data_IF_153500041087
#
_entry.id   IF_153500041087
#
_cell.length_a   1.000
_cell.length_b   1.000
_cell.length_c   1.000
_cell.angle_alpha   90.00
_cell.angle_beta   90.00
_cell.angle_gamma   90.00
#
_symmetry.space_group_name_H-M   'P 1'
#
loop_
_entity.id
_entity.type
_entity.pdbx_description
1 polymer ?
#
# COMPACT_ATOMS: atom_id res chain seq x y z
N UNK A 1 36.34 -12.42 96.31
CA UNK A 1 36.33 -11.90 95.23
C UNK A 1 35.29 -12.54 94.57
N UNK A 2 34.23 -11.99 94.70
CA UNK A 2 33.80 -10.61 93.77
C UNK A 2 33.13 -11.26 92.63
N UNK A 3 31.75 -11.23 91.64
CA UNK A 3 30.46 -10.59 92.31
C UNK A 3 29.69 -11.49 90.91
N UNK A 4 28.23 -11.16 91.10
CA UNK A 4 27.28 -11.78 90.77
C UNK A 4 26.76 -11.35 89.17
N UNK A 5 25.76 -12.21 88.96
CA UNK A 5 24.39 -11.61 87.69
C UNK A 5 24.70 -11.87 86.85
N UNK A 6 23.92 -13.09 86.07
CA UNK A 6 22.56 -13.07 85.75
C UNK A 6 21.96 -11.61 84.67
N UNK A 7 21.03 -11.82 83.64
CA UNK A 7 20.35 -11.05 83.30
C UNK A 7 19.59 -11.92 81.66
N UNK A 8 18.80 -12.15 81.34
CA UNK A 8 17.79 -11.93 80.22
C UNK A 8 17.45 -12.76 79.43
N UNK A 9 16.48 -13.70 79.43
CA UNK A 9 15.78 -14.03 78.11
C UNK A 9 15.09 -12.72 77.56
N UNK A 10 15.10 -13.74 75.63
CA UNK A 10 13.57 -13.81 75.40
C UNK A 10 12.96 -13.89 73.77
N UNK A 11 11.92 -14.63 73.71
CA UNK A 11 11.25 -14.35 72.49
C UNK A 11 11.71 -14.79 70.91
N UNK A 12 12.07 -16.03 70.78
CA UNK A 12 11.63 -16.55 69.07
C UNK A 12 9.99 -15.87 68.58
N UNK A 13 9.84 -15.80 67.46
CA UNK A 13 9.23 -15.42 66.89
C UNK A 13 8.74 -16.27 65.90
N UNK A 14 8.04 -17.13 65.86
CA UNK A 14 6.82 -18.29 64.73
C UNK A 14 6.72 -17.46 63.82
N UNK A 15 7.50 -17.92 62.38
CA UNK A 15 7.07 -17.33 61.07
C UNK A 15 6.05 -18.55 60.24
N UNK A 16 5.40 -17.50 60.11
CA UNK A 16 3.91 -18.13 59.24
C UNK A 16 4.54 -18.24 57.58
N UNK A 17 4.46 -19.67 57.38
CA UNK A 17 5.25 -19.31 55.99
C UNK A 17 3.19 -19.44 55.04
N UNK A 18 3.15 -18.35 53.95
CA UNK A 18 2.09 -18.27 53.55
C UNK A 18 2.77 -18.43 52.07
N UNK A 19 2.10 -19.72 51.47
CA UNK A 19 2.40 -19.73 50.21
C UNK A 19 1.40 -18.83 49.07
N UNK A 20 2.51 -17.99 48.33
CA UNK A 20 2.08 -17.41 47.09
C UNK A 20 1.85 -18.57 45.95
N UNK A 21 0.61 -18.66 45.80
CA UNK A 21 0.43 -19.14 44.34
C UNK A 21 0.49 -18.09 43.17
N UNK A 22 1.59 -18.43 42.48
CA UNK A 22 2.49 -17.67 41.45
C UNK A 22 1.35 -17.86 40.05
N UNK A 23 0.69 -16.32 39.96
CA UNK A 23 -0.61 -16.75 38.79
C UNK A 23 0.27 -16.65 37.67
N UNK A 24 0.21 -17.94 36.75
CA UNK A 24 1.07 -17.77 35.30
C UNK A 24 0.26 -16.78 34.62
N UNK A 25 1.00 -15.42 34.15
CA UNK A 25 0.81 -14.59 33.50
C UNK A 25 1.10 -14.97 32.03
N UNK A 26 0.11 -15.40 30.94
CA UNK A 26 0.29 -15.51 29.90
C UNK A 26 1.25 -14.54 28.95
N UNK A 27 2.28 -14.36 29.06
CA UNK A 27 3.20 -13.86 27.77
C UNK A 27 2.60 -14.16 26.35
N UNK A 28 1.65 -13.13 26.09
CA UNK A 28 1.30 -12.94 24.52
C UNK A 28 2.48 -12.72 23.89
N UNK A 29 3.41 -13.57 23.30
CA UNK A 29 4.50 -13.13 22.89
C UNK A 29 3.80 -12.18 21.56
N UNK A 30 4.77 -10.80 21.48
CA UNK A 30 4.48 -9.80 20.42
C UNK A 30 4.54 -10.79 19.06
N UNK A 31 3.80 -10.72 18.49
CA UNK A 31 3.59 -11.15 17.28
C UNK A 31 4.53 -10.45 16.20
N UNK A 32 5.62 -11.12 15.64
CA UNK A 32 7.20 -10.20 15.25
C UNK A 32 5.85 -9.37 14.06
N UNK A 33 6.12 -8.28 14.03
CA UNK A 33 5.27 -7.16 13.11
C UNK A 33 6.13 -7.43 11.31
N UNK A 34 5.38 -8.17 10.20
CA UNK A 34 5.30 -8.45 9.28
C UNK A 34 5.90 -6.60 8.66
N UNK A 35 7.52 -7.47 7.70
CA UNK A 35 8.51 -6.26 7.54
C UNK A 35 8.02 -6.29 6.08
N UNK A 36 7.27 -4.48 6.19
CA UNK A 36 6.30 -4.26 4.98
C UNK A 36 7.41 -3.34 4.48
N UNK A 37 7.65 -3.14 2.66
CA UNK A 37 8.19 -2.87 1.86
C UNK A 37 7.57 -2.11 1.55
N UNK A 38 7.32 -0.47 1.30
CA UNK A 38 6.66 0.31 0.53
C UNK A 38 7.03 0.75 -0.72
N UNK A 39 6.50 0.75 -2.04
CA UNK A 39 7.23 1.10 -3.29
C UNK A 39 6.28 1.99 -3.81
N UNK A 40 6.50 3.00 -4.67
CA UNK A 40 5.54 4.24 -4.95
C UNK A 40 5.55 3.86 -6.66
N UNK A 41 4.42 4.02 -6.85
CA UNK A 41 3.31 4.01 -8.52
C UNK A 41 4.10 4.17 -9.43
N UNK A 42 4.76 5.46 -9.13
CA UNK A 42 5.28 6.35 -10.34
C UNK A 42 6.80 6.32 -10.85
N UNK A 43 7.34 5.24 -10.34
CA UNK A 43 8.77 4.24 -11.13
C UNK A 43 8.21 3.50 -12.42
N UNK A 44 8.64 4.71 -13.46
CA UNK A 44 8.90 3.32 -14.84
C UNK A 44 9.64 2.86 -15.25
N UNK A 45 10.42 1.97 -13.92
CA UNK A 45 11.62 1.84 -13.62
C UNK A 45 11.00 0.22 -12.94
N UNK A 46 11.81 -0.75 -13.82
CA UNK A 46 11.62 -2.29 -13.25
C UNK A 46 11.75 -1.69 -12.08
N UNK A 47 11.38 -2.94 -11.13
CA UNK A 47 11.71 -2.84 -9.34
C UNK A 47 12.07 -4.40 -9.10
N UNK A 48 13.33 -4.23 -8.69
CA UNK A 48 14.09 -5.44 -8.13
C UNK A 48 13.53 -5.75 -6.86
N UNK A 49 12.59 -7.27 -7.10
CA UNK A 49 12.28 -8.21 -5.46
C UNK A 49 12.94 -9.35 -5.34
N UNK A 50 13.97 -9.70 -3.94
CA UNK A 50 14.53 -10.65 -3.87
C UNK A 50 13.22 -11.55 -3.35
N UNK A 51 13.19 -12.47 -3.85
CA UNK A 51 12.73 -13.88 -2.65
C UNK A 51 13.43 -15.03 -2.23
N UNK A 52 13.33 -14.96 -1.13
CA UNK A 52 14.06 -15.95 -0.20
C UNK A 52 13.73 -17.87 -0.17
N UNK A 53 14.55 -18.36 -0.26
CA UNK A 53 14.30 -19.83 0.12
C UNK A 53 13.44 -19.96 1.24
N UNK A 54 12.34 -20.91 1.13
CA UNK A 54 11.25 -21.56 2.01
C UNK A 54 10.26 -20.11 3.05
N UNK A 55 10.61 -19.14 2.18
CA UNK A 55 9.97 -17.90 2.56
C UNK A 55 9.30 -16.84 1.40
N UNK A 56 7.76 -17.34 1.52
CA UNK A 56 7.28 -16.51 0.45
C UNK A 56 6.98 -14.89 0.56
N UNK A 57 6.67 -13.92 -0.32
CA UNK A 57 6.73 -12.69 -0.16
C UNK A 57 5.35 -12.28 -0.63
N UNK A 58 4.58 -11.32 -0.32
CA UNK A 58 3.29 -10.85 -0.72
C UNK A 58 3.55 -9.36 -1.55
N UNK A 59 3.22 -9.41 -2.51
CA UNK A 59 2.86 -7.77 -3.28
C UNK A 59 1.73 -7.52 -3.14
N UNK A 60 1.29 -6.70 -2.48
CA UNK A 60 0.16 -5.72 -2.00
C UNK A 60 -0.40 -4.75 -3.14
N UNK A 61 -1.50 -4.51 -3.35
CA UNK A 61 -1.94 -3.40 -4.32
C UNK A 61 -3.46 -2.68 -4.01
N UNK A 62 -3.42 -3.36 -2.32
CA UNK A 62 -4.63 -2.90 -1.51
C UNK A 62 -4.90 -1.07 -1.42
N UNK A 63 -3.78 -0.78 -1.23
CA UNK A 63 -3.24 0.73 -0.83
C UNK A 63 -3.96 1.65 -2.01
N UNK A 64 -3.67 0.93 -3.04
CA UNK A 64 -4.03 1.65 -4.16
C UNK A 64 -5.12 1.67 -4.48
N UNK A 65 -6.44 0.69 -4.18
CA UNK A 65 -7.81 0.52 -4.68
C UNK A 65 -7.81 -0.11 -6.06
N UNK A 66 -6.16 -0.96 -6.22
CA UNK A 66 -6.63 -1.07 -7.50
C UNK A 66 -6.83 -3.20 -7.68
N UNK A 67 -7.32 -3.20 -8.66
CA UNK A 67 -7.68 -5.20 -8.91
C UNK A 67 -6.64 -4.90 -9.90
N UNK A 68 -6.15 -6.74 -9.69
CA UNK A 68 -4.90 -7.21 -10.46
C UNK A 68 -6.19 -8.23 -10.99
N UNK A 69 -5.23 -8.02 -12.74
CA UNK A 69 -6.88 -8.41 -13.41
C UNK A 69 -5.99 -9.92 -14.00
N UNK A 70 -4.15 -9.54 -14.57
CA UNK A 70 -3.60 -10.33 -15.17
C UNK A 70 -2.08 -10.54 -14.86
N UNK A 71 -1.88 -11.27 -14.72
CA UNK A 71 -0.62 -11.45 -14.44
C UNK A 71 0.72 -12.48 -15.15
N UNK A 72 1.76 -11.88 -15.55
CA UNK A 72 2.65 -13.02 -16.41
C UNK A 72 4.40 -13.04 -15.82
N UNK A 73 4.69 -14.04 -15.89
CA UNK A 73 5.84 -14.67 -15.26
C UNK A 73 6.74 -14.93 -16.64
N UNK A 74 7.56 -14.39 -16.88
CA UNK A 74 8.69 -15.25 -18.19
C UNK A 74 9.25 -16.15 -18.04
N UNK A 75 10.12 -16.54 -16.97
CA UNK A 75 11.01 -17.89 -16.47
C UNK A 75 10.12 -18.14 -14.76
N UNK A 76 8.82 -19.48 -15.20
CA UNK A 76 8.62 -19.96 -13.99
C UNK A 76 9.26 -20.94 -12.99
N UNK A 77 10.82 -20.90 -13.87
CA UNK A 77 11.64 -22.29 -13.69
C UNK A 77 12.26 -22.00 -11.76
N UNK A 78 12.19 -20.87 -11.54
CA UNK A 78 12.41 -20.48 -10.16
C UNK A 78 11.11 -20.04 -9.19
N UNK A 79 9.83 -19.45 -9.47
CA UNK A 79 9.36 -18.81 -8.44
C UNK A 79 8.16 -19.49 -9.00
N UNK A 80 6.81 -19.36 -8.23
CA UNK A 80 6.04 -19.71 -8.46
C UNK A 80 4.64 -18.63 -7.65
N UNK A 81 3.54 -18.20 -8.65
CA UNK A 81 2.76 -17.11 -8.34
C UNK A 81 1.18 -17.73 -7.63
N UNK A 82 0.48 -17.12 -6.43
CA UNK A 82 -0.52 -17.50 -6.05
C UNK A 82 -1.35 -16.29 -5.94
N UNK A 83 -2.64 -16.05 -6.33
CA UNK A 83 -3.40 -14.53 -5.84
C UNK A 83 -4.28 -14.83 -4.66
N UNK A 84 -4.92 -14.00 -3.74
CA UNK A 84 -5.97 -13.99 -2.82
C UNK A 84 -7.78 -13.96 -4.24
N UNK A 85 -7.45 -13.94 -4.95
CA UNK A 85 -8.56 -13.84 -5.59
C UNK A 85 -8.54 -14.36 -7.61
N UNK A 86 -9.22 -14.84 -8.08
CA UNK A 86 -9.03 -14.89 -9.46
C UNK A 86 -9.09 -14.06 -10.36
N UNK A 87 -8.12 -14.65 -11.57
CA UNK A 87 -6.86 -13.87 -12.71
C UNK A 87 -7.47 -13.84 -13.73
N UNK A 88 -7.66 -13.19 -14.51
CA UNK A 88 -7.97 -13.21 -16.04
C UNK A 88 -7.06 -14.23 -16.67
N UNK A 89 -7.76 -15.29 -17.21
CA UNK A 89 -7.12 -16.62 -18.76
C UNK A 89 -5.94 -16.91 -17.77
N UNK A 90 -5.52 -17.07 -16.09
CA UNK A 90 -4.88 -18.35 -15.93
C UNK A 90 -5.72 -19.13 -15.07
N UNK A 91 -6.58 -19.57 -14.76
CA UNK A 91 -7.39 -20.59 -14.57
C UNK A 91 -8.38 -21.25 -15.56
N UNK A 92 -8.51 -22.59 -15.20
CA UNK A 92 -9.21 -23.15 -16.20
C UNK A 92 -10.52 -23.18 -16.00
N UNK A 93 -10.81 -22.87 -15.58
CA UNK A 93 -12.45 -22.74 -14.61
C UNK A 93 -12.79 -20.92 -15.25
N UNK A 94 -14.33 -20.90 -15.92
CA UNK A 94 -14.33 -19.38 -16.07
C UNK A 94 -14.46 -18.57 -14.77
N UNK A 95 -13.85 -17.64 -14.85
CA UNK A 95 -13.09 -16.35 -13.43
C UNK A 95 -14.49 -15.67 -13.79
N UNK A 96 -15.46 -15.85 -12.99
CA UNK A 96 -17.10 -15.38 -13.11
C UNK A 96 -16.36 -13.65 -12.62
N UNK A 97 -15.86 -13.63 -11.51
CA UNK A 97 -15.76 -12.33 -10.69
C UNK A 97 -14.35 -12.03 -10.84
N UNK A 98 -13.17 -11.97 -12.68
CA UNK A 98 -11.88 -11.85 -11.83
C UNK A 98 -11.57 -10.61 -11.30
N UNK A 99 -10.67 -10.45 -10.19
CA UNK A 99 -10.02 -9.66 -9.30
C UNK A 99 -9.14 -10.07 -8.15
N UNK A 100 -8.02 -9.54 -7.86
CA UNK A 100 -7.03 -10.28 -6.85
C UNK A 100 -6.66 -8.68 -6.49
N UNK A 101 -5.71 -8.48 -5.24
CA UNK A 101 -5.47 -7.29 -4.07
C UNK A 101 -4.07 -7.89 -4.31
N UNK A 102 -3.72 -9.03 -3.77
CA UNK A 102 -2.67 -9.84 -3.49
C UNK A 102 -1.96 -10.53 -4.36
N UNK A 103 -0.93 -10.37 -4.44
CA UNK A 103 0.02 -11.50 -4.94
C UNK A 103 0.97 -12.26 -4.47
N UNK A 104 0.99 -13.55 -3.59
CA UNK A 104 1.77 -14.51 -3.07
C UNK A 104 2.70 -15.01 -4.07
N UNK A 105 4.39 -14.88 -3.90
CA UNK A 105 4.99 -15.28 -4.90
C UNK A 105 6.15 -16.35 -3.63
N UNK A 106 6.45 -17.09 -4.29
CA UNK A 106 7.06 -18.16 -3.80
C UNK A 106 8.78 -18.76 -4.47
N UNK A 107 9.49 -18.38 -3.96
CA UNK A 107 10.92 -18.91 -4.74
C UNK A 107 10.51 -20.72 -4.61
N UNK A 108 11.08 -21.46 -5.81
CA UNK A 108 10.88 -23.01 -5.84
C UNK A 108 12.10 -23.53 -6.24
N UNK A 109 12.62 -24.79 -5.52
CA UNK A 109 13.89 -25.62 -6.45
C UNK A 109 13.77 -25.26 -7.99
N UNK A 110 15.20 -25.06 -8.58
CA UNK A 110 14.51 -24.69 -10.42
C UNK A 110 14.28 -26.06 -10.96
N UNK A 111 13.63 -26.05 -11.85
CA UNK A 111 13.04 -26.77 -12.44
C UNK A 111 13.39 -26.66 -14.12
N UNK A 112 14.18 -27.68 -14.86
CA UNK A 112 14.17 -27.51 -16.14
C UNK A 112 12.68 -27.65 -17.10
N UNK A 113 12.38 -26.61 -17.50
CA UNK A 113 11.54 -26.68 -18.67
C UNK A 113 12.23 -27.07 -20.20
N UNK A 114 12.06 -27.78 -20.81
CA UNK A 114 12.28 -28.18 -22.14
C UNK A 114 11.57 -26.96 -23.26
N UNK A 115 12.78 -26.70 -23.75
CA UNK A 115 12.66 -25.51 -24.68
C UNK A 115 12.35 -24.38 -24.62
N UNK A 116 12.55 -24.25 -23.14
CA UNK A 116 12.21 -22.62 -22.49
C UNK A 116 13.61 -22.19 -21.80
N UNK A 117 13.74 -20.97 -22.45
CA UNK A 117 15.65 -20.29 -22.38
C UNK A 117 15.56 -19.90 -20.85
N UNK A 118 16.64 -20.24 -20.28
CA UNK A 118 16.30 -20.46 -18.51
C UNK A 118 17.19 -18.99 -18.79
N UNK A 119 17.19 -18.25 -17.32
CA UNK A 119 17.27 -17.15 -17.09
C UNK A 119 18.53 -17.73 -16.47
N UNK A 120 19.84 -16.47 -16.79
CA UNK A 120 21.18 -17.12 -16.25
C UNK A 120 21.12 -17.30 -14.47
N UNK A 121 22.10 -17.49 -13.94
CA UNK A 121 21.75 -17.61 -12.74
C UNK A 121 21.94 -16.30 -12.20
N UNK A 122 21.32 -15.93 -11.09
CA UNK A 122 21.41 -14.49 -10.50
C UNK A 122 21.16 -13.38 -11.41
N UNK A 123 20.45 -13.49 -12.52
CA UNK A 123 20.17 -12.36 -13.27
C UNK A 123 18.42 -11.92 -13.02
N UNK A 124 17.46 -13.12 -11.99
CA UNK A 124 16.20 -13.12 -12.30
C UNK A 124 15.15 -12.76 -13.31
N UNK A 125 13.57 -13.56 -12.84
CA UNK A 125 13.20 -13.27 -14.02
C UNK A 125 11.96 -11.71 -14.16
N UNK A 126 11.33 -11.64 -15.02
CA UNK A 126 10.37 -10.72 -14.95
C UNK A 126 9.24 -11.03 -14.75
N UNK A 127 8.15 -9.95 -14.42
CA UNK A 127 6.86 -10.15 -13.53
C UNK A 127 6.33 -9.32 -14.31
N UNK A 128 5.57 -8.99 -15.13
CA UNK A 128 4.35 -8.40 -15.27
C UNK A 128 3.25 -8.31 -14.34
N UNK A 129 2.25 -7.55 -13.90
CA UNK A 129 1.46 -7.43 -13.40
C UNK A 129 0.55 -5.78 -13.84
N UNK A 130 -1.05 -6.68 -14.17
CA UNK A 130 -1.77 -5.77 -14.72
C UNK A 130 -2.82 -5.49 -14.49
N UNK A 131 -2.65 -4.26 -13.34
CA UNK A 131 -4.44 -3.97 -12.34
C UNK A 131 -5.18 -3.11 -13.39
N UNK A 132 -6.61 -2.97 -12.85
CA UNK A 132 -7.37 -1.99 -12.99
C UNK A 132 -7.92 -1.30 -12.31
N UNK A 133 -8.35 0.14 -12.02
CA UNK A 133 -8.67 0.62 -10.92
C UNK A 133 -10.33 0.81 -11.33
N UNK A 134 -10.80 1.14 -9.91
CA UNK A 134 -12.25 1.75 -10.12
C UNK A 134 -12.94 2.01 -11.62
N UNK A 135 -12.82 2.89 -12.27
CA UNK A 135 -12.99 3.92 -13.31
C UNK A 135 -12.39 3.28 -14.61
N UNK A 136 -11.84 2.16 -14.46
CA UNK A 136 -11.64 1.25 -15.63
C UNK A 136 -10.50 1.51 -16.59
N UNK A 137 -9.64 2.53 -15.29
CA UNK A 137 -8.30 2.56 -16.44
C UNK A 137 -7.49 1.37 -16.23
N UNK A 138 -6.85 1.26 -16.57
CA UNK A 138 -5.29 0.05 -17.02
C UNK A 138 -3.92 0.74 -16.72
N UNK A 139 -3.22 -0.36 -15.77
CA UNK A 139 -1.88 -0.16 -15.49
C UNK A 139 -0.61 -1.03 -15.28
N UNK A 140 -0.12 -1.26 -15.66
CA UNK A 140 1.22 -2.13 -16.10
C UNK A 140 2.20 -1.96 -14.69
N UNK A 141 2.20 -2.65 -14.39
CA UNK A 141 3.67 -2.79 -12.93
C UNK A 141 4.63 -3.98 -13.58
N UNK A 142 6.16 -3.79 -13.36
CA UNK A 142 7.34 -4.15 -14.47
C UNK A 142 7.83 -4.56 -13.32
N UNK A 143 7.72 -5.90 -12.33
CA UNK A 143 9.68 -6.37 -11.58
C UNK A 143 9.96 -6.98 -12.01
N UNK A 144 11.19 -6.97 -11.43
CA UNK A 144 12.77 -8.39 -11.75
C UNK A 144 12.22 -9.14 -10.22
N UNK A 145 12.19 -10.17 -10.41
CA UNK A 145 11.92 -11.40 -9.23
C UNK A 145 13.41 -12.11 -9.31
N UNK A 146 14.58 -11.72 -8.64
CA UNK A 146 15.57 -11.87 -7.91
C UNK A 146 15.25 -13.16 -6.81
N UNK A 147 16.56 -14.20 -7.22
CA UNK A 147 16.83 -15.35 -5.71
C UNK A 147 17.22 -14.76 -4.40
N UNK A 148 16.69 -14.10 -3.44
CA UNK A 148 17.38 -13.94 -2.53
C UNK A 148 17.87 -15.23 -1.80
N UNK A 149 19.11 -14.80 -0.71
CA UNK A 149 19.72 -15.74 -0.06
C UNK A 149 19.88 -14.92 1.30
N UNK A 150 20.47 -15.76 2.46
CA UNK A 150 19.82 -15.32 4.26
C UNK A 150 18.79 -15.07 4.73
N UNK A 151 18.70 -13.99 5.52
CA UNK A 151 17.18 -14.00 6.37
C UNK A 151 16.48 -12.92 5.36
N UNK A 152 14.82 -13.08 5.46
CA UNK A 152 14.77 -12.48 4.64
C UNK A 152 14.18 -10.62 5.00
N UNK A 153 14.43 -9.84 4.21
CA UNK A 153 14.31 -8.38 4.53
C UNK A 153 12.78 -8.12 5.04
N UNK A 154 12.01 -8.48 3.97
CA UNK A 154 10.97 -8.34 3.92
C UNK A 154 9.46 -9.77 3.68
N UNK A 155 8.54 -9.41 3.80
CA UNK A 155 7.28 -10.27 3.80
C UNK A 155 6.33 -9.78 3.27
N UNK A 156 6.28 -8.17 3.41
CA UNK A 156 5.18 -8.09 2.42
C UNK A 156 5.81 -6.76 1.48
N UNK A 157 5.45 -6.49 0.17
CA UNK A 157 5.83 -5.25 -0.68
C UNK A 157 4.31 -4.63 -0.66
N UNK A 158 4.16 -4.01 -0.54
CA UNK A 158 2.66 -2.52 -0.62
C UNK A 158 3.07 -1.84 -1.42
N UNK A 159 2.52 -1.57 -2.67
CA UNK A 159 2.55 -0.72 -3.99
C UNK A 159 1.60 0.86 -3.25
N UNK A 160 2.38 2.10 -3.18
CA UNK A 160 1.12 3.26 -2.82
C UNK A 160 1.47 3.64 -3.91
N UNK A 161 0.13 4.43 -3.77
CA UNK A 161 0.59 6.12 -4.90
C UNK A 161 1.73 7.17 -4.41
N UNK A 162 2.34 7.35 -5.77
CA UNK A 162 3.55 8.35 -5.69
C UNK A 162 2.67 9.60 -5.20
N UNK A 163 3.72 10.13 -4.33
CA UNK A 163 3.78 11.47 -3.61
C UNK A 163 3.26 12.26 -5.22
N UNK A 164 2.02 12.97 -5.27
CA UNK A 164 2.08 14.07 -6.02
C UNK A 164 3.25 15.23 -5.76
N UNK A 165 3.68 15.59 -7.58
CA UNK A 165 4.02 16.95 -7.36
C UNK A 165 3.58 17.95 -6.54
N UNK A 166 4.33 18.58 -6.01
CA UNK A 166 3.21 19.63 -4.67
C UNK A 166 2.96 20.73 -5.51
N UNK A 167 3.30 20.98 -6.58
CA UNK A 167 2.59 21.69 -7.52
C UNK A 167 0.65 21.44 -7.82
N UNK A 168 0.68 20.08 -8.14
CA UNK A 168 -0.24 19.53 -8.46
C UNK A 168 -1.22 19.55 -6.67
N UNK A 169 -0.86 18.97 -6.30
CA UNK A 169 -1.34 18.97 -4.59
C UNK A 169 -1.95 20.32 -4.52
N UNK A 170 -1.06 21.36 -4.92
CA UNK A 170 -1.92 22.19 -4.46
C UNK A 170 -2.97 23.04 -5.17
N UNK A 171 -2.75 22.93 -6.19
CA UNK A 171 -3.91 22.80 -7.50
C UNK A 171 -5.22 22.15 -7.62
N UNK A 172 -4.98 20.72 -6.98
CA UNK A 172 -6.21 19.95 -6.64
C UNK A 172 -6.71 21.04 -5.12
N UNK A 173 -6.56 21.12 -4.22
CA UNK A 173 -6.86 21.46 -3.41
C UNK A 173 -7.49 22.80 -3.43
N UNK A 174 -7.06 23.79 -4.46
CA UNK A 174 -7.32 24.76 -4.68
C UNK A 174 -8.33 25.06 -5.62
N UNK A 175 -8.34 23.35 -6.53
CA UNK A 175 -9.93 23.61 -7.15
C UNK A 175 -10.88 22.74 -6.84
N UNK A 176 -10.31 22.15 -5.64
CA UNK A 176 -11.73 21.40 -4.90
C UNK A 176 -12.24 22.56 -3.77
N UNK A 177 -11.52 23.47 -3.33
CA UNK A 177 -11.95 24.53 -2.66
C UNK A 177 -12.87 25.82 -3.27
N UNK A 178 -12.39 25.47 -4.82
CA UNK A 178 -13.21 25.94 -5.55
C UNK A 178 -14.30 26.10 -6.59
N UNK A 179 -14.67 24.78 -6.01
CA UNK A 179 -16.05 24.20 -6.55
C UNK A 179 -16.70 23.66 -5.34
N UNK A 180 -16.50 23.80 -4.13
CA UNK A 180 -16.80 24.25 -2.87
C UNK A 180 -17.70 25.66 -2.91
N UNK A 181 -16.97 26.54 -2.87
CA UNK A 181 -17.15 27.96 -3.39
C UNK A 181 -18.14 28.33 -4.38
N UNK A 182 -18.24 27.82 -5.90
CA UNK A 182 -19.05 28.12 -6.66
C UNK A 182 -20.41 27.13 -6.17
N UNK A 183 -20.25 25.97 -5.51
CA UNK A 183 -21.66 25.10 -5.06
C UNK A 183 -22.25 26.02 -4.13
N UNK A 184 -21.65 26.79 -3.07
CA UNK A 184 -22.16 27.52 -2.05
C UNK A 184 -22.90 28.92 -2.61
N UNK A 185 -22.29 29.90 -3.39
CA UNK A 185 -22.77 30.36 -4.88
C UNK A 185 -23.62 30.26 -5.25
N UNK A 186 -23.97 28.88 -5.42
CA UNK A 186 -25.28 28.36 -6.25
C UNK A 186 -24.91 28.50 -7.71
N UNK A 187 -23.66 28.38 -8.97
CA UNK A 187 -23.13 28.43 -9.38
C UNK A 187 -22.88 27.02 -10.02
N UNK A 188 -22.88 26.00 -9.55
CA UNK A 188 -22.89 24.65 -9.64
C UNK A 188 -23.43 23.62 -8.55
N UNK A 189 -23.95 22.62 -9.37
CA UNK A 189 -24.95 21.32 -8.11
C UNK A 189 -23.98 20.27 -8.37
N UNK A 190 -24.19 19.31 -7.28
CA UNK A 190 -23.43 18.09 -7.41
C UNK A 190 -23.96 17.23 -8.37
N UNK A 191 -25.42 17.47 -8.51
CA UNK A 191 -25.85 16.69 -9.79
C UNK A 191 -25.79 17.31 -11.10
N UNK A 192 -24.86 18.27 -11.56
CA UNK A 192 -24.77 18.62 -12.49
C UNK A 192 -23.70 17.90 -13.73
N UNK A 193 -23.43 17.45 -14.57
CA UNK A 193 -22.76 16.79 -15.93
C UNK A 193 -21.39 17.78 -15.40
N UNK A 194 -21.60 18.71 -15.50
CA UNK A 194 -20.27 19.09 -15.50
C UNK A 194 -19.49 19.03 -13.82
N UNK A 195 -19.65 18.80 -12.77
CA UNK A 195 -19.47 18.40 -11.84
C UNK A 195 -18.51 17.27 -11.54
N UNK A 196 -19.45 16.02 -12.35
CA UNK A 196 -18.75 14.79 -12.47
C UNK A 196 -17.72 14.79 -13.62
N UNK A 197 -17.68 15.81 -14.65
CA UNK A 197 -16.39 16.51 -15.29
C UNK A 197 -14.75 16.81 -14.90
N UNK A 198 -15.21 17.70 -13.73
CA UNK A 198 -14.25 18.21 -12.76
C UNK A 198 -13.89 17.26 -12.12
N UNK A 199 -14.57 16.32 -10.79
CA UNK A 199 -14.14 14.92 -10.35
C UNK A 199 -13.81 13.92 -11.24
N UNK A 200 -13.85 13.88 -12.40
CA UNK A 200 -12.93 12.97 -13.17
C UNK A 200 -11.86 13.66 -13.75
N UNK A 201 -11.60 14.61 -14.11
CA UNK A 201 -10.47 16.06 -14.11
C UNK A 201 -9.27 15.90 -12.54
N UNK A 202 -10.19 15.84 -11.96
CA UNK A 202 -9.09 15.95 -10.56
C UNK A 202 -8.23 14.26 -10.08
N UNK A 203 -8.97 13.22 -10.55
CA UNK A 203 -8.91 11.99 -10.42
C UNK A 203 -7.26 11.84 -11.63
N UNK A 204 -7.61 12.36 -12.60
CA UNK A 204 -6.79 12.23 -13.51
C UNK A 204 -5.46 13.22 -13.23
N UNK A 205 -5.43 14.08 -12.35
CA UNK A 205 -4.01 14.70 -11.54
C UNK A 205 -3.64 13.74 -10.51
N UNK A 206 -4.40 13.05 -9.67
CA UNK A 206 -4.07 12.42 -8.65
C UNK A 206 -3.28 11.32 -9.28
N UNK A 207 -3.40 11.25 -10.64
CA UNK A 207 -2.91 10.18 -11.30
C UNK A 207 -1.27 10.31 -12.02
N UNK A 208 -1.63 11.55 -12.25
CA UNK A 208 -0.10 11.87 -12.32
C UNK A 208 -0.34 12.78 -13.48
N UNK A 209 -1.37 12.65 -14.51
CA UNK A 209 -1.18 13.52 -15.53
C UNK A 209 -0.72 15.03 -15.65
N UNK A 210 -0.78 15.21 -16.67
CA UNK A 210 -0.40 17.16 -16.48
C UNK A 210 -2.02 17.58 -16.51
N UNK A 211 -1.94 18.92 -16.35
CA UNK A 211 -3.02 19.95 -16.16
C UNK A 211 -3.60 20.21 -17.57
N UNK A 212 -2.98 20.09 -18.49
CA UNK A 212 -3.26 19.96 -19.90
C UNK A 212 -4.39 18.80 -21.06
N UNK A 213 -3.53 17.73 -20.56
CA UNK A 213 -3.89 16.16 -20.29
C UNK A 213 -5.06 16.33 -19.81
N UNK A 214 -5.15 15.91 -18.72
CA UNK A 214 -6.49 15.61 -17.93
C UNK A 214 -7.94 16.45 -18.16
N UNK A 215 -7.38 17.84 -18.22
CA UNK A 215 -8.57 19.07 -18.74
C UNK A 215 -9.26 18.45 -20.26
N UNK A 216 -8.15 17.87 -21.20
CA UNK A 216 -8.79 17.76 -22.26
C UNK A 216 -9.42 16.50 -22.07
N UNK A 217 -9.06 15.36 -21.75
CA UNK A 217 -9.55 13.78 -21.38
C UNK A 217 -10.97 13.60 -20.49
N UNK A 218 -11.01 14.89 -19.55
CA UNK A 218 -12.43 15.35 -18.65
C UNK A 218 -12.90 16.28 -19.61
N UNK A 219 -12.90 16.93 -20.26
CA UNK A 219 -13.83 17.65 -21.88
C UNK A 219 -14.13 18.74 -21.08
N UNK A 220 -13.01 19.27 -19.72
CA UNK A 220 -13.51 20.88 -19.41
C UNK A 220 -12.21 21.67 -19.93
N UNK A 221 -12.75 22.94 -19.82
CA UNK A 221 -11.77 24.36 -20.47
C UNK A 221 -10.67 24.54 -19.76
N UNK A 222 -9.48 24.96 -19.97
CA UNK A 222 -8.74 25.40 -19.16
C UNK A 222 -8.83 26.75 -18.65
N UNK A 223 -9.68 27.61 -18.94
CA UNK A 223 -10.62 28.82 -18.39
C UNK A 223 -11.19 28.18 -17.31
N UNK A 224 -12.13 27.63 -17.11
CA UNK A 224 -12.63 26.91 -16.06
C UNK A 224 -11.66 26.55 -14.64
N UNK A 225 -10.31 25.83 -15.59
CA UNK A 225 -9.68 25.10 -14.84
C UNK A 225 -8.90 26.40 -13.79
N UNK A 226 -8.62 27.53 -14.60
CA UNK A 226 -8.09 28.51 -13.97
C UNK A 226 -9.33 28.97 -13.10
N UNK A 227 -10.48 29.10 -13.42
CA UNK A 227 -11.30 30.10 -12.21
C UNK A 227 -11.78 29.53 -11.19
N UNK A 228 -11.75 28.31 -11.14
CA UNK A 228 -12.11 27.18 -9.98
C UNK A 228 -10.64 27.23 -8.92
N UNK A 229 -9.40 27.41 -9.64
CA UNK A 229 -8.32 27.75 -9.25
C UNK A 229 -8.43 28.76 -8.13
N UNK A 230 -8.60 30.09 -9.45
CA UNK A 230 -8.57 31.43 -8.20
C UNK A 230 -10.03 31.69 -7.57
N UNK A 231 -10.53 30.82 -7.35
CA UNK A 231 -11.98 30.91 -6.61
C UNK A 231 -11.67 30.20 -5.42
N UNK A 232 -10.88 29.14 -5.04
CA UNK A 232 -10.38 28.64 -4.18
C UNK A 232 -8.93 29.25 -3.68
N UNK A 233 -8.09 29.69 -4.24
CA UNK A 233 -7.15 30.81 -3.61
C UNK A 233 -7.69 32.03 -2.96
N UNK A 234 -8.97 32.33 -3.65
CA UNK A 234 -9.42 33.93 -2.68
C UNK A 234 -10.24 33.00 -1.46
N UNK A 235 -10.71 31.84 -1.71
CA UNK A 235 -11.37 31.64 -0.38
C UNK A 235 -10.36 30.99 0.95
N UNK A 236 -9.01 30.74 0.71
CA UNK A 236 -7.93 30.51 1.38
C UNK A 236 -7.41 32.30 1.73
N UNK A 237 -8.00 33.21 1.56
CA UNK A 237 -7.38 34.26 1.94
C UNK A 237 -8.21 35.35 2.57
N UNK A 238 -9.65 34.70 2.42
CA UNK A 238 -10.25 35.72 3.52
C UNK A 238 -9.99 35.02 4.92
N UNK A 239 -9.20 35.63 5.63
CA UNK A 239 -9.10 35.97 7.25
C UNK A 239 -10.72 35.99 7.60
N UNK A 240 -11.53 35.13 8.48
CA UNK A 240 -12.31 35.55 9.32
C UNK A 240 -12.41 36.41 9.82
N UNK A 241 -12.80 37.63 9.17
CA UNK A 241 -13.53 39.10 9.72
C UNK A 241 -14.69 39.10 9.63
N UNK A 242 -15.69 39.02 10.85
CA UNK A 242 -17.11 39.77 11.22
C UNK A 242 -17.74 38.96 10.29
N UNK A 243 -19.05 38.22 10.66
CA UNK A 243 -19.81 38.42 11.64
C UNK A 243 -20.31 37.19 12.77
#
# INVERSE_FOLDING_TARGET
>A
MSRKSSWKQYLSVGLLATTVTAIGGSFCSPLLALSVRQISSNEQQTIDLKVWEAHGINLSFMSLGETIRKVWLDDPSQFVLNADGCLENLSADSCPEPGASVLHIRRIKPINFPGLPRTPPGSGTHLTVITQVTNGGRKIYSFRLLPGSGQPEYSTIEITAAPLPISNQTLIASIRQGLEVAQENQQISRNDPLWSRIETFLGLLENGQSVEQAAAQAQISMALVRQLNSLGDRGLTIPNSSI
#
